data_IF_797907460863
#
_entry.id   IF_797907460863
#
_cell.length_a   1.000
_cell.length_b   1.000
_cell.length_c   1.000
_cell.angle_alpha   90.00
_cell.angle_beta   90.00
_cell.angle_gamma   90.00
#
_symmetry.space_group_name_H-M   'P 1'
#
loop_
_entity.id
_entity.type
_entity.pdbx_description
1 polymer ?
#
# COMPACT_ATOMS: atom_id res chain seq x y z
N UNK A 1 -14.72 1.85 15.32
CA UNK A 1 -15.91 1.71 16.29
C UNK A 1 -15.16 1.61 17.23
N UNK A 2 -14.77 0.73 18.27
CA UNK A 2 -14.20 0.58 19.73
C UNK A 2 -13.74 2.10 20.02
N UNK A 3 -12.10 2.42 19.34
CA UNK A 3 -12.10 3.91 19.35
C UNK A 3 -12.83 4.95 19.27
N UNK A 4 -13.53 5.03 18.51
CA UNK A 4 -14.66 6.35 18.51
C UNK A 4 -15.78 6.12 19.70
N UNK A 5 -15.98 4.90 20.07
CA UNK A 5 -17.04 4.24 21.40
C UNK A 5 -16.15 4.59 22.99
N UNK A 6 -15.06 4.95 22.31
CA UNK A 6 -14.34 5.15 23.67
C UNK A 6 -13.54 3.51 24.59
N UNK A 7 -13.90 2.79 23.92
CA UNK A 7 -13.05 1.43 24.64
C UNK A 7 -11.94 1.63 24.65
N UNK A 8 -11.22 1.83 23.62
CA UNK A 8 -10.12 1.88 23.68
C UNK A 8 -9.15 3.18 23.61
N UNK A 9 -8.33 3.16 25.05
CA UNK A 9 -7.73 4.84 25.38
C UNK A 9 -6.54 4.67 24.80
N UNK A 10 -5.87 3.97 24.50
CA UNK A 10 -4.63 4.02 23.60
C UNK A 10 -4.79 3.88 22.54
N UNK A 11 -4.83 5.49 21.48
CA UNK A 11 -4.73 5.41 20.05
C UNK A 11 -3.53 4.90 19.55
N UNK A 12 -2.98 4.56 19.91
CA UNK A 12 -1.31 4.01 19.81
C UNK A 12 -1.10 2.73 18.60
N UNK A 13 0.19 2.39 18.49
CA UNK A 13 0.34 1.00 18.17
C UNK A 13 0.17 0.74 16.81
N UNK A 14 0.08 -0.88 16.14
CA UNK A 14 0.09 -1.34 14.80
C UNK A 14 -0.96 -1.06 13.94
N UNK A 15 -1.98 -1.35 14.56
CA UNK A 15 -3.27 -0.71 13.77
C UNK A 15 -3.52 1.05 13.58
N UNK A 16 -2.94 1.35 14.49
CA UNK A 16 -3.24 2.99 14.31
C UNK A 16 -2.46 3.03 12.99
N UNK A 17 -0.64 3.10 13.61
CA UNK A 17 0.17 3.11 12.46
C UNK A 17 -0.36 2.59 10.56
N UNK A 18 -0.98 1.28 10.71
CA UNK A 18 -0.91 0.71 9.58
C UNK A 18 -2.64 1.55 8.71
N UNK A 19 -3.22 1.63 9.82
CA UNK A 19 -4.66 2.43 9.21
C UNK A 19 -4.01 4.10 8.57
N UNK A 20 -3.11 4.46 9.70
CA UNK A 20 -2.45 5.58 8.90
C UNK A 20 -2.18 6.12 7.73
N UNK A 21 -1.14 5.02 7.59
CA UNK A 21 -0.40 4.55 6.13
C UNK A 21 -1.16 3.71 5.16
N UNK A 22 -2.16 3.73 5.21
CA UNK A 22 -2.97 2.80 4.55
C UNK A 22 -4.30 3.10 4.33
N UNK A 23 -4.61 4.05 4.53
CA UNK A 23 -6.31 4.38 5.41
C UNK A 23 -7.44 4.07 4.04
N UNK A 24 -7.10 4.37 2.97
CA UNK A 24 -8.10 3.65 2.06
C UNK A 24 -8.01 1.86 1.24
N UNK A 25 -7.13 1.74 2.00
CA UNK A 25 -7.09 0.29 1.89
C UNK A 25 -8.25 -0.74 3.29
N UNK A 26 -8.53 0.14 4.28
CA UNK A 26 -9.19 -0.32 5.51
C UNK A 26 -11.18 0.84 5.20
N UNK A 27 -10.50 1.78 4.68
CA UNK A 27 -11.96 2.68 4.83
C UNK A 27 -12.25 3.31 3.11
N UNK A 28 -13.54 3.20 3.06
CA UNK A 28 -14.39 4.04 1.88
C UNK A 28 -13.32 5.62 1.15
N UNK A 29 -13.13 5.40 0.51
CA UNK A 29 -12.08 7.06 0.05
C UNK A 29 -11.39 7.04 1.21
N UNK A 30 -10.26 6.77 2.22
CA UNK A 30 -9.52 7.20 3.28
C UNK A 30 -10.24 7.18 4.74
N UNK A 31 -11.76 7.44 4.27
CA UNK A 31 -12.40 8.13 5.62
C UNK A 31 -12.62 7.54 6.46
N UNK A 32 -12.50 7.15 7.79
CA UNK A 32 -12.84 6.56 8.85
C UNK A 32 -13.93 7.09 9.77
N UNK A 33 -15.19 6.22 9.64
CA UNK A 33 -16.38 5.93 9.89
C UNK A 33 -16.72 6.70 11.52
N UNK A 34 -17.66 7.26 11.53
CA UNK A 34 -17.20 7.82 13.04
C UNK A 34 -18.93 7.36 13.37
N UNK A 35 -19.70 7.38 12.36
CA UNK A 35 -20.77 6.97 12.78
C UNK A 35 -21.34 5.41 11.43
N UNK A 36 -22.25 4.56 12.24
CA UNK A 36 -23.16 3.29 10.68
C UNK A 36 -21.64 2.68 10.55
N UNK A 37 -21.43 1.97 11.96
CA UNK A 37 -19.92 1.01 11.45
C UNK A 37 -20.67 -0.55 10.62
N UNK A 38 -21.28 -0.84 10.58
CA UNK A 38 -22.27 -1.77 10.00
C UNK A 38 -22.16 -1.55 8.98
N UNK A 39 -23.01 -0.40 7.99
CA UNK A 39 -22.94 0.24 6.65
C UNK A 39 -21.55 0.26 6.25
N UNK A 40 -20.36 1.29 7.22
CA UNK A 40 -19.31 1.12 6.50
C UNK A 40 -18.60 0.19 6.33
N UNK A 41 -18.51 -0.99 6.97
CA UNK A 41 -17.96 -2.30 7.31
C UNK A 41 -18.03 -2.61 5.77
N UNK A 42 -19.68 -2.88 5.66
CA UNK A 42 -19.85 -3.93 4.78
C UNK A 42 -19.99 -2.68 3.15
N UNK A 43 -20.05 -1.55 3.01
CA UNK A 43 -19.12 -1.19 2.11
C UNK A 43 -17.80 -1.01 1.60
N UNK A 44 -16.71 -1.05 2.48
CA UNK A 44 -14.89 -1.77 2.56
C UNK A 44 -15.09 -3.35 2.26
N UNK A 45 -16.04 -3.94 2.53
CA UNK A 45 -16.09 -5.50 1.91
C UNK A 45 -17.02 -5.39 1.12
N UNK A 46 -17.33 -4.58 0.21
CA UNK A 46 -18.08 -4.86 -0.76
C UNK A 46 -19.38 -6.25 -0.75
N UNK A 47 -20.52 -5.61 -1.71
CA UNK A 47 -21.36 -6.90 -1.61
C UNK A 47 -21.04 -8.25 -2.14
N UNK A 48 -19.25 -8.05 -2.36
CA UNK A 48 -19.07 -9.65 -2.97
C UNK A 48 -18.59 -10.69 -1.51
N UNK A 49 -19.71 -9.98 -0.44
CA UNK A 49 -20.50 -11.39 0.93
C UNK A 49 -21.10 -12.57 -0.55
N UNK A 50 -21.67 -12.22 -1.55
CA UNK A 50 -22.36 -13.15 -2.27
C UNK A 50 -21.56 -14.28 -2.32
N UNK A 51 -22.39 -14.99 -1.92
CA UNK A 51 -22.12 -17.05 -1.54
C UNK A 51 -21.45 -17.57 -3.06
N UNK A 52 -20.98 -16.54 -3.89
CA UNK A 52 -20.21 -17.08 -5.17
C UNK A 52 -18.62 -16.38 -5.21
N UNK A 53 -18.40 -15.84 -4.37
CA UNK A 53 -17.09 -15.03 -4.19
C UNK A 53 -16.23 -15.99 -3.48
N UNK A 54 -16.61 -16.28 -2.61
CA UNK A 54 -15.95 -17.33 -1.33
C UNK A 54 -15.69 -18.47 -2.01
N UNK A 55 -16.00 -19.25 -2.46
CA UNK A 55 -15.68 -20.83 -3.31
C UNK A 55 -14.68 -20.26 -4.62
N UNK A 56 -14.42 -19.38 -5.21
CA UNK A 56 -13.88 -18.83 -5.84
C UNK A 56 -12.71 -18.06 -4.87
N UNK A 57 -12.60 -17.60 -4.23
CA UNK A 57 -11.08 -17.79 -3.09
C UNK A 57 -11.02 -18.54 -2.76
N UNK A 58 -11.84 -19.41 -2.07
CA UNK A 58 -11.20 -20.70 -1.62
C UNK A 58 -10.38 -21.32 -2.70
N UNK A 59 -11.19 -21.47 -4.01
CA UNK A 59 -9.87 -21.70 -5.79
C UNK A 59 -8.93 -21.94 -5.70
N UNK A 60 -8.80 -20.12 -5.37
CA UNK A 60 -7.60 -19.62 -5.75
C UNK A 60 -6.92 -20.12 -5.04
N UNK A 61 -6.92 -20.14 -3.27
CA UNK A 61 -5.99 -20.24 -2.39
C UNK A 61 -5.54 -21.88 -2.33
N UNK A 62 -6.65 -22.61 -3.05
CA UNK A 62 -6.47 -24.23 -2.82
C UNK A 62 -5.26 -24.22 -4.03
N UNK A 63 -5.73 -23.48 -5.55
CA UNK A 63 -4.60 -23.23 -6.68
C UNK A 63 -3.18 -22.85 -5.95
N UNK A 64 -3.14 -21.65 -5.69
CA UNK A 64 -2.37 -21.06 -5.24
C UNK A 64 -1.42 -22.24 -4.08
N UNK A 65 -1.53 -22.87 -3.03
CA UNK A 65 -1.02 -23.81 -2.35
C UNK A 65 -0.45 -25.16 -3.43
N UNK A 66 -1.56 -25.11 -4.21
CA UNK A 66 -0.86 -26.40 -4.87
C UNK A 66 0.27 -26.18 -6.19
N UNK A 67 0.21 -24.88 -6.60
CA UNK A 67 1.14 -24.41 -7.62
C UNK A 67 2.11 -23.52 -7.37
N UNK A 68 2.06 -22.77 -5.99
CA UNK A 68 3.14 -21.99 -5.68
C UNK A 68 4.27 -22.66 -5.98
N UNK A 69 6.01 -21.91 -6.29
CA UNK A 69 6.91 -22.38 -6.35
C UNK A 69 7.60 -22.22 -5.65
N UNK A 70 7.50 -21.28 -5.37
CA UNK A 70 8.36 -19.93 -4.16
C UNK A 70 7.14 -19.44 -3.09
N UNK A 71 7.88 -18.92 -1.84
CA UNK A 71 6.97 -18.26 -0.83
C UNK A 71 6.14 -16.79 -0.81
N UNK A 72 6.58 -16.00 -2.13
CA UNK A 72 6.27 -14.62 -2.58
C UNK A 72 5.26 -15.02 -3.63
N UNK A 73 4.67 -16.43 -4.62
CA UNK A 73 3.39 -17.03 -4.93
C UNK A 73 2.75 -16.61 -4.06
N UNK A 74 3.28 -17.89 -3.01
CA UNK A 74 1.87 -18.15 -2.25
C UNK A 74 1.76 -16.73 -1.25
N UNK A 75 2.34 -15.63 -0.59
CA UNK A 75 1.43 -14.66 -0.45
C UNK A 75 1.59 -13.58 -1.35
N UNK A 76 0.90 -14.00 -2.60
CA UNK A 76 0.33 -12.81 -3.36
C UNK A 76 -0.75 -12.01 -3.19
N UNK A 77 0.19 -10.54 -2.65
CA UNK A 77 -0.94 -10.04 -2.33
C UNK A 77 -1.93 -9.36 -3.48
N UNK A 78 -2.27 -9.75 -4.68
CA UNK A 78 -2.81 -9.15 -5.51
C UNK A 78 -4.27 -10.45 -5.17
N UNK A 79 -4.19 -11.31 -4.72
CA UNK A 79 -5.33 -12.39 -4.31
C UNK A 79 -5.70 -12.15 -3.16
N UNK A 80 -5.46 -11.05 -2.03
CA UNK A 80 -6.04 -10.21 -0.59
C UNK A 80 -6.84 -9.04 -1.60
N UNK A 81 -8.27 -8.95 -0.59
CA UNK A 81 -8.85 -8.03 -1.66
C UNK A 81 -8.74 -6.79 -1.16
N UNK A 82 -8.27 -6.39 0.19
CA UNK A 82 -8.08 -4.97 1.22
C UNK A 82 -6.76 -4.65 0.68
N UNK A 83 -5.72 -5.50 1.06
CA UNK A 83 -4.07 -4.98 0.27
C UNK A 83 -3.69 -5.72 -0.38
N UNK A 84 -4.32 -5.49 -2.15
CA UNK A 84 -4.49 -5.68 -2.95
C UNK A 84 -3.33 -4.91 -4.50
N UNK A 85 -2.53 -3.71 -3.36
CA UNK A 85 -1.91 -3.05 -4.12
C UNK A 85 -0.19 -3.89 -4.15
N UNK A 86 0.70 -3.85 -5.04
CA UNK A 86 1.29 -4.57 -5.52
C UNK A 86 2.67 -3.09 -5.33
N UNK A 87 3.60 -3.72 -4.06
CA UNK A 87 5.04 -2.58 -3.90
C UNK A 87 5.98 -2.43 -5.34
N UNK A 88 6.14 -1.37 -5.36
CA UNK A 88 7.17 -0.96 -6.56
C UNK A 88 8.02 -2.04 -6.53
N UNK A 89 8.90 -2.56 -5.72
CA UNK A 89 9.87 -3.62 -5.72
C UNK A 89 9.72 -4.57 -6.08
N UNK A 90 8.62 -5.03 -5.75
CA UNK A 90 7.30 -6.28 -7.03
C UNK A 90 7.24 -5.87 -7.71
N UNK A 91 7.32 -4.65 -8.32
CA UNK A 91 6.77 -4.42 -9.59
C UNK A 91 8.14 -4.39 -10.40
N UNK A 92 8.52 -4.00 -10.06
CA UNK A 92 10.66 -4.10 -10.21
C UNK A 92 10.63 -5.37 -10.71
N UNK A 93 10.76 -6.51 -9.66
CA UNK A 93 11.31 -7.59 -9.51
C UNK A 93 10.13 -8.51 -10.61
N UNK A 94 8.98 -7.93 -11.34
CA UNK A 94 7.91 -9.16 -11.86
C UNK A 94 8.15 -8.28 -13.17
N UNK A 95 9.14 -7.08 -13.34
CA UNK A 95 9.34 -6.37 -14.79
C UNK A 95 11.24 -6.98 -15.22
N UNK A 96 11.48 -8.19 -14.27
CA UNK A 96 12.71 -8.33 -14.63
C UNK A 96 13.68 -7.07 -14.03
N UNK A 97 13.43 -6.25 -13.49
CA UNK A 97 14.22 -5.09 -13.48
C UNK A 97 14.20 -4.39 -14.39
N UNK A 98 13.31 -4.20 -15.12
CA UNK A 98 13.32 -3.29 -16.56
C UNK A 98 11.78 -2.26 -16.45
N UNK A 99 12.14 -1.35 -15.82
CA UNK A 99 11.08 -0.52 -15.69
C UNK A 99 9.82 -0.08 -16.73
N UNK A 100 10.32 -0.18 -17.93
CA UNK A 100 9.65 -0.19 -19.35
C UNK A 100 8.45 -1.42 -19.34
N UNK A 101 8.75 -2.20 -18.83
CA UNK A 101 8.23 -3.57 -19.13
C UNK A 101 6.84 -3.25 -18.03
N UNK A 102 7.15 -2.55 -17.09
CA UNK A 102 5.71 -2.45 -15.74
C UNK A 102 4.61 -1.62 -16.63
N UNK A 103 3.27 -2.03 -16.49
CA UNK A 103 2.14 -1.43 -17.05
C UNK A 103 2.16 -0.52 -16.96
N UNK A 104 1.26 0.73 -17.69
CA UNK A 104 1.05 2.45 -16.84
C UNK A 104 0.12 1.86 -16.00
N UNK A 105 -0.91 1.15 -15.89
CA UNK A 105 -2.08 0.88 -15.32
C UNK A 105 -1.49 -0.27 -13.57
N UNK A 106 -0.38 -0.32 -13.42
CA UNK A 106 0.31 -1.03 -12.73
C UNK A 106 1.07 0.51 -11.71
N UNK A 107 1.69 1.04 -12.26
CA UNK A 107 2.18 1.84 -11.83
C UNK A 107 2.04 2.91 -10.84
N UNK A 108 2.00 3.33 -9.56
CA UNK A 108 1.52 4.10 -8.83
C UNK A 108 1.80 5.48 -9.46
N UNK A 109 0.42 6.49 -9.23
CA UNK A 109 0.39 7.97 -10.05
C UNK A 109 1.06 9.12 -9.41
N UNK A 110 1.88 8.46 -8.03
CA UNK A 110 2.72 9.72 -7.56
C UNK A 110 3.98 9.10 -7.71
N UNK A 111 4.81 8.06 -8.60
CA UNK A 111 5.93 7.71 -8.63
C UNK A 111 6.59 8.74 -9.04
N UNK A 112 7.96 8.32 -9.58
CA UNK A 112 8.61 9.26 -10.26
C UNK A 112 8.43 8.70 -11.68
N UNK A 113 8.79 7.68 -11.74
CA UNK A 113 8.16 6.49 -12.77
C UNK A 113 6.84 6.99 -13.62
N UNK A 114 5.41 7.17 -13.06
CA UNK A 114 4.77 7.74 -13.58
C UNK A 114 4.61 8.94 -13.88
N UNK A 115 5.48 9.71 -12.69
CA UNK A 115 5.56 11.17 -13.89
C UNK A 115 6.72 11.68 -14.87
N UNK A 116 7.55 10.87 -14.97
CA UNK A 116 8.04 10.58 -16.42
C UNK A 116 7.42 10.54 -17.46
N UNK A 117 7.00 9.39 -17.43
CA UNK A 117 5.85 8.63 -18.52
C UNK A 117 4.70 9.51 -18.62
N UNK A 118 4.38 10.20 -17.71
CA UNK A 118 3.34 11.28 -18.42
C UNK A 118 3.99 12.20 -18.95
N UNK A 119 4.97 12.76 -18.38
CA UNK A 119 5.74 13.80 -19.26
C UNK A 119 6.21 13.38 -21.02
N UNK A 120 6.32 12.18 -20.92
CA UNK A 120 7.06 11.78 -22.43
C UNK A 120 5.72 10.99 -23.08
N UNK A 121 4.85 11.22 -22.75
CA UNK A 121 3.58 11.37 -23.33
C UNK A 121 3.19 12.57 -24.24
N UNK A 122 2.86 12.64 -25.96
CA UNK A 122 2.96 13.60 -26.38
C UNK A 122 2.08 15.08 -26.13
N UNK A 123 1.10 14.49 -24.85
CA UNK A 123 -0.14 15.39 -24.94
C UNK A 123 0.02 16.73 -23.96
N UNK A 124 1.65 16.76 -23.32
CA UNK A 124 1.70 17.30 -22.56
C UNK A 124 2.89 18.54 -23.22
N UNK A 125 3.64 18.19 -24.16
CA UNK A 125 4.72 19.27 -25.16
C UNK A 125 4.29 19.93 -26.35
N UNK A 126 2.95 20.01 -26.46
CA UNK A 126 2.05 20.75 -27.45
C UNK A 126 1.23 21.73 -27.11
N UNK A 127 1.32 22.67 -26.70
CA UNK A 127 0.44 23.64 -26.14
C UNK A 127 -0.15 24.95 -27.13
N UNK A 128 -0.48 24.27 -28.25
CA UNK A 128 -0.40 25.36 -29.63
C UNK A 128 -1.74 25.74 -29.26
N UNK A 129 -2.88 25.41 -28.55
CA UNK A 129 -4.00 25.76 -28.65
C UNK A 129 -5.14 26.20 -27.34
N UNK A 130 -4.45 26.59 -26.25
CA UNK A 130 -4.92 27.39 -24.87
C UNK A 130 -5.94 26.76 -24.15
N UNK A 131 -6.10 25.58 -24.54
CA UNK A 131 -6.34 24.67 -23.25
C UNK A 131 -5.45 23.62 -23.07
N UNK A 132 -4.80 23.39 -21.93
CA UNK A 132 -4.50 22.62 -21.86
C UNK A 132 -5.33 21.02 -21.77
N UNK A 133 -5.42 20.52 -22.84
CA UNK A 133 -6.50 18.89 -23.27
C UNK A 133 -5.56 18.07 -22.52
N UNK A 134 -5.39 17.36 -21.62
CA UNK A 134 -4.59 16.37 -20.95
C UNK A 134 -5.44 15.45 -21.50
N UNK A 135 -5.33 14.56 -22.85
CA UNK A 135 -5.09 13.17 -22.70
C UNK A 135 -5.64 12.03 -22.05
N UNK A 136 -6.77 11.64 -22.06
CA UNK A 136 -7.00 10.82 -21.08
C UNK A 136 -6.25 8.87 -20.89
N UNK A 137 -5.02 9.36 -20.93
CA UNK A 137 -4.21 7.50 -20.60
C UNK A 137 -4.91 7.01 -18.87
N UNK A 138 -4.51 5.71 -19.26
CA UNK A 138 -5.15 5.05 -17.86
C UNK A 138 -4.18 5.73 -16.56
N UNK A 139 -2.89 6.11 -17.00
CA UNK A 139 -2.00 6.36 -15.93
C UNK A 139 -2.10 7.89 -15.43
N UNK A 140 -2.84 9.18 -16.77
CA UNK A 140 -3.50 10.13 -16.31
C UNK A 140 -4.05 9.91 -15.33
N UNK A 141 -5.63 9.28 -15.08
CA UNK A 141 -6.82 9.01 -14.89
C UNK A 141 -6.31 8.41 -13.45
N UNK A 142 -5.33 7.67 -13.11
CA UNK A 142 -4.79 6.62 -12.42
C UNK A 142 -4.23 8.11 -10.97
N UNK A 143 -3.31 8.80 -11.14
CA UNK A 143 -2.49 9.71 -10.85
C UNK A 143 -3.21 10.99 -10.51
N UNK A 144 -4.54 11.46 -11.13
CA UNK A 144 -5.60 12.28 -11.25
C UNK A 144 -6.10 11.67 -9.84
N UNK A 145 -6.82 10.34 -10.00
CA UNK A 145 -7.34 9.95 -8.60
C UNK A 145 -7.03 10.02 -7.26
N UNK A 146 -5.35 9.68 -7.49
CA UNK A 146 -4.70 9.59 -6.68
C UNK A 146 -4.26 11.54 -6.07
N UNK A 147 -5.06 12.03 -6.54
CA UNK A 147 -4.82 13.68 -6.45
C UNK A 147 -3.36 14.40 -6.77
N UNK A 148 -2.91 13.99 -8.23
CA UNK A 148 -1.99 14.58 -8.64
C UNK A 148 -2.66 15.70 -9.96
N UNK A 149 -2.12 16.96 -9.34
CA UNK A 149 -3.08 18.10 -10.34
C UNK A 149 -1.92 18.29 -11.18
N UNK A 150 -2.94 18.75 -12.35
CA UNK A 150 -2.08 19.23 -13.74
C UNK A 150 -0.75 20.53 -12.93
N UNK A 151 -1.41 21.02 -12.21
CA UNK A 151 0.02 21.88 -11.80
C UNK A 151 1.36 21.08 -11.13
N UNK A 152 1.33 20.01 -10.62
CA UNK A 152 2.29 19.23 -10.19
C UNK A 152 2.85 18.32 -11.28
N UNK A 153 1.94 18.18 -12.69
CA UNK A 153 2.26 17.59 -13.83
C UNK A 153 2.79 18.71 -14.62
N UNK A 154 2.65 20.17 -14.47
CA UNK A 154 3.72 21.04 -14.98
C UNK A 154 4.74 21.32 -14.48
N UNK A 155 4.82 21.18 -12.67
CA UNK A 155 6.09 21.65 -12.26
C UNK A 155 7.10 20.93 -12.63
N UNK A 156 6.78 19.34 -12.26
CA UNK A 156 7.71 17.82 -12.87
C UNK A 156 8.14 17.86 -14.15
N UNK A 157 7.16 18.48 -15.07
CA UNK A 157 7.50 18.62 -16.80
C UNK A 157 9.09 19.73 -16.66
N UNK A 158 8.59 20.98 -15.86
CA UNK A 158 9.59 21.30 -16.36
C UNK A 158 11.19 21.24 -15.15
N UNK A 159 11.00 20.42 -14.16
CA UNK A 159 12.04 20.24 -13.88
C UNK A 159 12.54 18.56 -14.55
N UNK A 160 12.09 17.98 -14.87
CA UNK A 160 12.37 17.18 -15.78
C UNK A 160 13.24 17.18 -16.81
N UNK A 161 12.52 19.13 -17.76
CA UNK A 161 13.55 19.63 -18.64
C UNK A 161 14.54 20.29 -18.03
N UNK A 162 14.71 20.65 -16.68
CA UNK A 162 16.00 21.15 -16.19
C UNK A 162 16.89 20.19 -15.90
N UNK A 163 16.94 18.84 -15.23
CA UNK A 163 17.51 17.91 -14.58
C UNK A 163 18.14 17.35 -15.51
N UNK A 164 17.14 16.81 -16.64
CA UNK A 164 17.42 15.79 -17.75
C UNK A 164 18.07 16.21 -18.64
N UNK A 165 17.98 17.53 -19.18
CA UNK A 165 19.09 18.38 -19.76
C UNK A 165 20.26 18.77 -19.26
N UNK A 166 21.74 18.21 -19.33
CA UNK A 166 22.93 19.07 -18.74
C UNK A 166 22.96 19.81 -19.20
N UNK A 167 23.25 21.30 -18.36
CA UNK A 167 24.12 22.62 -19.24
C UNK A 167 25.66 21.94 -19.67
N UNK A 168 25.21 21.56 -20.57
CA UNK A 168 26.49 21.44 -21.40
C UNK A 168 26.04 20.87 -23.10
N UNK A 169 25.24 22.29 -23.50
CA UNK A 169 25.33 22.07 -24.87
C UNK A 169 24.63 23.38 -25.21
N UNK A 170 25.41 24.92 -25.02
CA UNK A 170 25.47 26.14 -25.75
C UNK A 170 26.34 25.57 -27.33
N UNK A 171 26.06 25.12 -27.92
CA UNK A 171 26.21 24.90 -29.71
C UNK A 171 25.21 24.36 -30.35
N UNK A 172 24.02 25.03 -30.73
CA UNK A 172 23.76 24.16 -32.18
C UNK A 172 22.94 23.06 -31.98
N UNK A 173 21.33 23.73 -32.14
CA UNK A 173 20.55 23.56 -33.22
C UNK A 173 20.00 21.88 -33.25
N UNK A 174 19.24 21.82 -32.17
CA UNK A 174 18.32 20.25 -31.94
C UNK A 174 17.76 20.39 -30.86
N UNK A 175 16.43 20.18 -30.82
CA UNK A 175 15.63 19.73 -29.97
C UNK A 175 15.76 17.92 -29.73
N UNK A 176 16.61 17.95 -28.75
CA UNK A 176 16.94 16.48 -28.18
C UNK A 176 15.15 15.83 -27.69
N UNK A 177 14.87 15.18 -28.12
CA UNK A 177 13.57 14.54 -27.52
C UNK A 177 14.57 13.69 -26.61
N UNK A 178 14.95 14.46 -25.52
CA UNK A 178 15.96 14.17 -24.18
C UNK A 178 15.22 12.88 -23.12
N UNK A 179 15.69 11.70 -23.75
CA UNK A 179 15.64 10.19 -22.84
C UNK A 179 16.53 10.82 -21.90
N UNK A 180 15.98 10.51 -20.38
CA UNK A 180 16.78 10.32 -19.56
C UNK A 180 17.94 9.59 -19.72
N UNK A 181 19.04 9.67 -20.00
CA UNK A 181 19.96 8.88 -19.87
C UNK A 181 19.61 7.34 -18.81
N UNK A 182 20.17 6.39 -18.34
CA UNK A 182 20.41 5.10 -17.25
C UNK A 182 20.59 5.50 -16.57
N UNK A 183 21.56 6.63 -16.28
CA UNK A 183 21.64 6.75 -14.81
C UNK A 183 20.83 7.80 -14.21
N UNK A 184 20.39 8.51 -14.68
CA UNK A 184 18.96 9.74 -14.26
C UNK A 184 17.78 8.62 -14.09
N UNK A 185 17.50 7.47 -15.45
CA UNK A 185 16.53 6.80 -14.80
C UNK A 185 17.07 6.15 -12.98
N UNK A 186 18.17 5.33 -12.83
CA UNK A 186 18.45 4.97 -11.72
C UNK A 186 17.98 5.47 -10.57
N UNK A 187 18.55 7.07 -10.39
CA UNK A 187 18.30 7.78 -9.58
C UNK A 187 16.72 8.12 -9.57
N UNK A 188 15.77 8.09 -10.65
CA UNK A 188 14.54 8.41 -10.18
C UNK A 188 13.94 7.33 -9.74
N UNK A 189 14.06 6.38 -9.76
CA UNK A 189 13.96 4.90 -9.41
C UNK A 189 14.13 4.76 -7.97
N UNK A 190 15.30 5.16 -7.50
CA UNK A 190 15.76 5.07 -6.21
C UNK A 190 14.84 5.88 -5.39
N UNK A 191 14.75 7.24 -5.34
CA UNK A 191 13.32 8.02 -4.83
C UNK A 191 12.22 6.90 -5.02
N UNK A 192 11.74 5.97 -6.10
CA UNK A 192 10.40 5.18 -5.98
C UNK A 192 10.54 4.03 -4.96
N UNK A 193 12.01 3.42 -5.00
CA UNK A 193 12.18 2.44 -3.89
C UNK A 193 12.11 2.70 -2.57
N UNK A 194 13.09 4.14 -3.17
CA UNK A 194 12.98 4.77 -1.28
C UNK A 194 11.65 5.27 -0.76
N UNK A 195 10.79 5.65 -1.24
CA UNK A 195 9.31 5.41 -1.20
C UNK A 195 8.56 4.34 -0.52
N UNK A 196 8.89 3.16 -1.46
CA UNK A 196 8.46 2.10 -0.92
C UNK A 196 8.85 1.40 0.24
N UNK A 197 10.03 1.45 0.93
CA UNK A 197 10.36 0.90 2.04
C UNK A 197 10.74 2.00 3.38
N UNK A 198 10.74 3.20 3.12
CA UNK A 198 11.33 4.27 3.91
C UNK A 198 10.43 5.40 3.89
N UNK A 199 9.53 5.50 3.06
CA UNK A 199 8.70 7.09 2.76
C UNK A 199 7.74 7.08 2.98
N UNK A 200 6.44 7.27 2.27
CA UNK A 200 5.18 7.58 2.52
C UNK A 200 4.20 6.51 2.45
N UNK A 201 4.79 5.28 1.49
CA UNK A 201 3.95 4.63 1.18
C UNK A 201 4.69 3.24 1.11
N UNK A 202 5.13 3.00 2.28
CA UNK A 202 6.12 2.02 2.45
C UNK A 202 6.12 0.38 2.54
N UNK A 203 5.44 -0.02 1.46
CA UNK A 203 4.68 -1.35 1.34
C UNK A 203 5.69 -2.31 1.03
N UNK A 204 7.08 -2.42 0.79
CA UNK A 204 8.16 -3.25 1.42
C UNK A 204 8.30 -3.54 2.76
N UNK A 205 8.14 -2.24 3.44
CA UNK A 205 8.53 -2.63 4.78
C UNK A 205 7.84 -3.08 5.80
N UNK A 206 6.62 -3.40 5.41
CA UNK A 206 5.97 -4.13 6.10
C UNK A 206 6.31 -5.48 6.18
N UNK A 207 6.58 -6.17 7.43
CA UNK A 207 6.57 -7.58 7.57
C UNK A 207 4.98 -7.67 7.73
N UNK A 208 4.69 -8.34 6.61
CA UNK A 208 2.82 -8.89 6.29
C UNK A 208 2.72 -10.08 7.11
N UNK A 209 3.74 -10.94 6.68
CA UNK A 209 3.43 -12.24 7.95
C UNK A 209 3.45 -12.04 9.13
N UNK A 210 4.23 -11.23 9.94
CA UNK A 210 4.04 -10.70 11.45
C UNK A 210 2.67 -10.01 11.59
N UNK A 211 2.48 -9.06 10.67
CA UNK A 211 0.98 -8.24 10.89
C UNK A 211 0.27 -9.21 11.07
N UNK A 212 0.11 -10.34 10.19
CA UNK A 212 -1.00 -11.11 9.98
C UNK A 212 -1.44 -11.89 10.98
N UNK A 213 0.10 -12.53 11.85
CA UNK A 213 -0.22 -13.51 12.77
C UNK A 213 -0.53 -13.02 14.30
N UNK A 214 -0.26 -11.44 14.33
CA UNK A 214 -0.35 -10.26 15.24
C UNK A 214 -1.70 -10.22 15.10
N UNK A 215 -2.66 -10.33 13.97
CA UNK A 215 -3.75 -9.97 14.00
C UNK A 215 -4.85 -11.15 13.99
N UNK A 216 -3.96 -12.19 13.84
CA UNK A 216 -4.88 -14.08 14.41
C UNK A 216 -4.38 -14.26 16.02
N UNK A 217 -3.24 -14.15 16.43
CA UNK A 217 -3.62 -14.08 17.35
C UNK A 217 -4.57 -13.00 18.51
N UNK A 218 -4.39 -12.26 18.07
CA UNK A 218 -5.20 -11.23 18.84
C UNK A 218 -6.72 -11.99 18.63
N UNK A 219 -7.41 -12.10 17.96
CA UNK A 219 -9.00 -12.91 17.29
C UNK A 219 -8.77 -14.47 17.90
N UNK A 220 -7.68 -15.01 18.50
CA UNK A 220 -7.88 -16.17 18.79
C UNK A 220 -8.42 -15.66 20.62
N UNK A 221 -7.34 -14.60 21.08
CA UNK A 221 -7.98 -14.39 22.41
C UNK A 221 -9.06 -13.72 22.48
N UNK A 222 -9.56 -12.96 21.60
CA UNK A 222 -10.82 -12.07 21.44
C UNK A 222 -12.29 -13.77 21.98
N UNK A 223 -12.30 -14.77 20.60
CA UNK A 223 -12.46 -15.56 20.45
C UNK A 223 -12.86 -16.32 21.50
N UNK A 224 -11.40 -16.81 22.45
CA UNK A 224 -11.46 -18.07 24.05
C UNK A 224 -11.89 -16.79 24.80
N UNK A 225 -12.04 -15.75 25.07
CA UNK A 225 -12.81 -15.23 25.93
C UNK A 225 -14.25 -14.84 25.66
N UNK A 226 -14.71 -14.57 24.33
CA UNK A 226 -16.34 -14.76 24.37
C UNK A 226 -16.84 -15.83 24.62
N UNK A 227 -16.01 -16.77 24.31
CA UNK A 227 -16.45 -18.45 24.46
C UNK A 227 -16.78 -18.46 25.78
N UNK A 228 -15.41 -18.56 26.15
CA UNK A 228 -15.37 -18.71 28.25
C UNK A 228 -17.03 -17.82 28.72
N UNK A 229 -17.43 -16.51 28.57
CA UNK A 229 -18.43 -15.59 29.01
C UNK A 229 -19.94 -16.30 28.10
N UNK A 230 -19.65 -17.31 26.84
CA UNK A 230 -20.81 -17.39 26.32
C UNK A 230 -21.71 -16.54 25.72
N UNK A 231 -20.66 -15.42 25.38
CA UNK A 231 -21.59 -14.24 25.02
C UNK A 231 -22.49 -14.46 23.65
N UNK A 232 -23.38 -13.82 23.77
CA UNK A 232 -24.62 -14.15 22.57
C UNK A 232 -24.79 -13.95 21.03
N UNK A 233 -23.68 -13.23 20.61
CA UNK A 233 -22.85 -12.82 19.68
C UNK A 233 -21.78 -13.91 18.89
N UNK A 234 -20.96 -14.24 19.51
CA UNK A 234 -20.41 -15.35 19.77
C UNK A 234 -20.92 -16.60 19.86
N UNK A 235 -21.50 -17.22 20.30
CA UNK A 235 -22.75 -18.36 20.23
C UNK A 235 -23.30 -18.19 18.74
N UNK A 236 -23.88 -17.19 18.83
CA UNK A 236 -24.68 -17.38 17.23
C UNK A 236 -24.02 -17.39 16.11
N UNK A 237 -22.54 -17.01 16.43
CA UNK A 237 -21.58 -16.63 14.84
C UNK A 237 -20.77 -18.11 15.04
N UNK A 238 -20.80 -18.40 15.80
CA UNK A 238 -19.50 -19.96 16.11
C UNK A 238 -20.62 -21.52 15.88
N UNK A 239 -21.87 -21.07 16.34
CA UNK A 239 -22.52 -22.63 17.64
C UNK A 239 -23.90 -22.63 16.35
N UNK A 240 -24.86 -21.67 16.25
CA UNK A 240 -26.42 -21.40 15.47
C UNK A 240 -26.57 -21.64 14.50
N UNK A 241 -25.70 -20.83 13.55
CA UNK A 241 -26.08 -20.49 12.44
C UNK A 241 -24.84 -20.94 11.30
N UNK A 242 -25.46 -21.94 10.73
CA UNK A 242 -24.53 -22.56 9.82
C UNK A 242 -24.16 -21.89 8.58
N UNK A 243 -24.24 -20.68 8.47
CA UNK A 243 -23.89 -19.38 7.17
C UNK A 243 -22.96 -18.71 7.95
N UNK A 244 -23.64 -18.14 9.11
CA UNK A 244 -22.36 -17.48 9.95
C UNK A 244 -21.19 -18.84 10.40
N UNK A 245 -21.37 -19.65 10.76
CA UNK A 245 -20.19 -20.89 10.92
C UNK A 245 -19.11 -21.32 9.73
N UNK A 246 -19.50 -20.85 8.55
CA UNK A 246 -18.89 -20.61 7.26
C UNK A 246 -17.86 -19.60 7.50
N UNK A 247 -17.87 -18.65 8.15
CA UNK A 247 -17.08 -17.17 8.10
C UNK A 247 -17.21 -17.06 9.15
N UNK A 248 -17.07 -17.53 10.44
CA UNK A 248 -17.38 -17.07 11.79
C UNK A 248 -16.69 -15.49 12.54
N UNK A 249 -15.31 -15.51 12.32
CA UNK A 249 -15.03 -14.08 12.47
C UNK A 249 -15.52 -13.11 11.75
N UNK A 250 -15.99 -13.04 10.58
CA UNK A 250 -16.08 -11.91 9.54
C UNK A 250 -17.97 -11.82 10.07
N UNK A 251 -18.90 -12.59 10.56
CA UNK A 251 -19.90 -12.90 10.63
C UNK A 251 -20.19 -12.29 12.02
N UNK A 252 -18.55 -12.52 12.74
CA UNK A 252 -19.04 -12.16 14.44
C UNK A 252 -18.22 -10.72 14.12
N UNK A 253 -17.67 -10.10 14.03
CA UNK A 253 -17.40 -8.31 13.50
C UNK A 253 -18.72 -7.56 12.65
N UNK A 254 -19.32 -8.78 11.52
CA UNK A 254 -20.32 -8.04 11.24
C UNK A 254 -21.59 -7.57 12.78
N UNK A 255 -21.85 -8.98 13.40
CA UNK A 255 -22.78 -8.72 14.40
C UNK A 255 -22.42 -7.55 15.38
N UNK A 256 -21.00 -7.53 15.75
CA UNK A 256 -20.54 -6.57 16.77
C UNK A 256 -20.38 -5.12 16.62
N UNK A 257 -20.06 -4.54 14.95
CA UNK A 257 -20.72 -3.39 14.00
C UNK A 257 -22.03 -3.22 14.36
N UNK A 258 -23.26 -4.37 13.89
CA UNK A 258 -24.59 -4.08 14.12
C UNK A 258 -25.00 -3.74 15.43
N UNK A 259 -25.25 -4.70 16.42
CA UNK A 259 -25.26 -4.83 17.60
C UNK A 259 -24.97 -3.75 18.47
N UNK A 260 -23.60 -3.32 18.34
CA UNK A 260 -22.76 -2.92 19.02
C UNK A 260 -22.53 -3.31 20.87
N UNK A 261 -22.53 -4.79 20.91
CA UNK A 261 -22.96 -5.30 21.91
C UNK A 261 -21.73 -4.78 23.19
N UNK A 262 -21.98 -4.53 24.38
CA UNK A 262 -21.09 -3.72 25.48
C UNK A 262 -19.98 -4.73 25.91
N UNK A 263 -20.66 -5.68 26.15
CA UNK A 263 -19.67 -6.58 26.84
C UNK A 263 -18.63 -7.55 25.71
N UNK A 264 -19.21 -8.00 24.71
CA UNK A 264 -18.11 -8.04 23.37
C UNK A 264 -17.22 -7.08 23.08
N UNK A 265 -17.69 -5.76 22.77
CA UNK A 265 -16.78 -4.61 22.53
C UNK A 265 -15.36 -4.31 24.27
N UNK A 266 -16.16 -4.71 25.24
CA UNK A 266 -15.52 -4.28 26.25
C UNK A 266 -14.07 -5.88 25.91
N UNK A 267 -14.48 -6.82 25.34
CA UNK A 267 -13.38 -7.99 25.49
C UNK A 267 -12.77 -7.52 24.38
N UNK A 268 -13.15 -7.34 23.17
CA UNK A 268 -12.21 -6.84 22.40
C UNK A 268 -10.90 -6.11 22.41
N UNK A 269 -11.67 -4.57 22.38
CA UNK A 269 -10.78 -3.85 23.53
C UNK A 269 -9.84 -4.08 24.44
N UNK A 270 -10.19 -4.84 25.10
CA UNK A 270 -8.99 -5.54 26.10
C UNK A 270 -7.79 -6.37 25.41
N UNK A 271 -8.45 -7.00 24.92
CA UNK A 271 -7.49 -8.03 23.99
C UNK A 271 -6.58 -7.28 23.10
N UNK A 272 -7.21 -6.42 22.64
CA UNK A 272 -6.08 -5.31 21.99
C UNK A 272 -5.72 -4.43 22.67
N UNK A 273 -5.45 -4.35 23.13
CA UNK A 273 -4.96 -3.30 24.37
C UNK A 273 -3.58 -3.64 25.45
N UNK A 274 -4.02 -5.38 26.02
CA UNK A 274 -2.98 -6.25 26.71
C UNK A 274 -1.75 -6.70 26.09
N UNK A 275 -1.59 -6.26 24.72
CA UNK A 275 -0.37 -6.27 24.26
C UNK A 275 -0.55 -5.31 23.23
N UNK A 276 -0.12 -4.15 23.62
CA UNK A 276 0.11 -3.24 22.15
C UNK A 276 1.03 -3.72 21.85
N UNK A 277 1.00 -3.57 20.48
CA UNK A 277 2.16 -3.88 19.36
C UNK A 277 2.82 -2.99 18.80
N UNK A 278 4.45 -2.81 18.75
CA UNK A 278 5.20 -1.70 18.17
C UNK A 278 4.82 -1.43 16.88
N UNK A 279 4.75 -0.66 16.12
CA UNK A 279 4.92 -0.77 14.39
C UNK A 279 6.11 -1.32 13.81
N UNK A 280 7.36 -1.01 15.09
CA UNK A 280 8.82 -1.30 14.64
C UNK A 280 8.94 -2.91 14.56
N UNK A 281 8.18 -3.50 15.29
CA UNK A 281 8.40 -4.84 15.41
C UNK A 281 7.85 -5.79 14.57
N UNK A 282 6.98 -5.01 13.63
CA UNK A 282 6.30 -5.79 12.41
C UNK A 282 7.19 -4.88 10.91
N UNK A 283 8.33 -4.50 10.87
CA UNK A 283 8.97 -4.03 9.75
C UNK A 283 10.25 -5.03 10.09
N UNK A 284 10.19 -5.08 8.34
CA UNK A 284 11.65 -5.81 7.49
C UNK A 284 13.14 -5.01 7.85
N UNK A 285 12.97 -3.91 7.93
CA UNK A 285 14.08 -2.89 7.96
C UNK A 285 13.92 -1.97 8.97
N UNK A 286 15.18 -1.44 9.91
CA UNK A 286 15.28 -0.31 10.08
C UNK A 286 15.22 0.49 9.59
N UNK A 287 14.13 1.56 9.54
CA UNK A 287 13.75 2.79 8.99
C UNK A 287 14.56 3.87 9.77
N UNK A 288 15.30 4.23 10.43
CA UNK A 288 16.06 5.38 11.02
C UNK A 288 17.35 5.91 9.79
N UNK A 289 16.86 4.92 8.57
CA UNK A 289 17.69 6.27 7.73
C UNK A 289 16.61 7.13 7.08
N UNK A 290 17.92 7.91 6.61
CA UNK A 290 17.97 9.29 6.48
C UNK A 290 17.54 9.13 5.35
N UNK A 291 16.59 9.91 4.10
CA UNK A 291 16.30 10.31 3.16
C UNK A 291 17.17 10.28 2.05
N UNK A 292 17.81 9.41 1.10
CA UNK A 292 18.53 9.63 0.18
C UNK A 292 18.65 11.74 -0.81
N UNK A 293 19.49 12.15 -0.35
CA UNK A 293 19.68 13.17 -0.96
C UNK A 293 19.74 13.48 -2.32
N UNK A 294 18.71 13.57 -3.06
CA UNK A 294 18.81 13.80 -4.28
C UNK A 294 20.18 14.77 -4.97
N UNK A 295 21.36 13.79 -5.12
CA UNK A 295 22.43 14.72 -5.76
C UNK A 295 22.32 15.69 -6.72
N UNK A 296 22.43 17.17 -6.53
CA UNK A 296 22.69 18.06 -7.16
C UNK A 296 24.32 17.74 -7.63
N UNK A 297 24.44 17.46 -8.65
CA UNK A 297 26.03 16.52 -9.75
C UNK A 297 26.65 17.33 -8.85
N UNK A 298 27.68 16.64 -7.80
CA UNK A 298 29.00 16.98 -7.01
C UNK A 298 29.96 16.51 -8.00
N UNK A 299 30.65 17.51 -8.61
CA UNK A 299 32.21 17.24 -9.41
C UNK A 299 33.27 16.74 -8.84
N UNK A 300 32.93 15.99 -7.41
CA UNK A 300 34.26 15.32 -7.00
C UNK A 300 34.17 13.95 -6.86
N UNK A 301 33.87 12.81 -7.11
CA UNK A 301 34.15 11.55 -6.92
C UNK A 301 35.25 11.37 -7.34
N UNK A 302 36.95 11.56 -6.58
CA UNK A 302 37.63 10.46 -6.76
C UNK A 302 37.06 9.10 -6.39
N UNK A 303 37.04 8.48 -7.12
CA UNK A 303 36.68 6.51 -6.90
C UNK A 303 38.25 6.33 -6.01
N UNK A 304 38.37 6.32 -4.20
CA UNK A 304 39.16 5.18 -3.73
C UNK A 304 38.92 4.04 -3.62
N UNK A 305 38.75 3.33 -4.60
CA UNK A 305 38.84 2.01 -4.26
C UNK A 305 39.82 1.67 -2.67
N UNK A 306 38.99 1.50 -1.91
CA UNK A 306 39.52 1.07 -0.50
C UNK A 306 38.25 0.85 0.78
N UNK A 307 37.26 -0.25 0.92
CA UNK A 307 37.29 -0.17 1.96
C UNK A 307 35.61 0.77 2.33
N UNK A 308 34.69 0.28 1.70
CA UNK A 308 33.42 0.46 1.78
C UNK A 308 32.11 -0.49 1.74
N UNK A 309 32.83 -2.30 2.11
CA UNK A 309 31.56 -2.87 2.57
C UNK A 309 31.18 -2.86 4.02
N UNK A 310 29.96 -2.50 4.73
CA UNK A 310 29.05 -1.95 4.90
C UNK A 310 28.03 -2.38 5.20
N UNK A 311 27.38 -2.92 4.01
CA UNK A 311 26.30 -3.72 3.63
C UNK A 311 26.12 -5.06 4.40
N UNK A 312 25.89 -5.35 5.51
CA UNK A 312 25.89 -6.49 5.66
C UNK A 312 24.40 -6.78 6.13
N UNK A 313 24.11 -8.09 5.25
CA UNK A 313 22.97 -8.30 5.67
C UNK A 313 22.98 -9.21 6.62
N UNK A 314 22.32 -9.23 7.66
CA UNK A 314 22.10 -10.20 9.06
C UNK A 314 20.79 -10.97 8.46
#
# INVERSE_FOLDING_TARGET
>A
MLVQKGYITQKGGLYAAIIATFPTMFFVGGKVPTSDFSGAFSSACGKGTSNRAFPQREAIRRNVARTSKNFYEYLDLRANRMFNRTSFLRLCYDADWIPERIPDEEIPGRSMLALLRMCRSKTILEPAAGEVATERTPLIDHARAEGVTDQMLLIVSNYVEITITPAYTQSGGGKSNGMPNDLDLLEMLKADIFNDVCGKHPFSALNYIWVTARMMFQFIKIEGHLERVRNPLYVRAYEQDPWMAHQKRVSLVGLVLADQDEECMEIMANAVQEEPANPEDHLYWDLHLNEPELGTSDQNRQVNDENDATCMVM
#
